data_IF_874319077453
#
_entry.id   IF_874319077453
#
_cell.length_a   1.000
_cell.length_b   1.000
_cell.length_c   1.000
_cell.angle_alpha   90.00
_cell.angle_beta   90.00
_cell.angle_gamma   90.00
#
_symmetry.space_group_name_H-M   'P 1'
#
loop_
_entity.id
_entity.type
_entity.pdbx_description
1 polymer ?
#
# COMPACT_ATOMS: atom_id res chain seq x y z
N UNK A 1 -13.97 -30.72 28.00
CA UNK A 1 -13.04 -29.54 27.65
C UNK A 1 -13.26 -28.32 26.60
N UNK A 2 -13.65 -27.08 27.13
CA UNK A 2 -14.26 -26.50 25.62
C UNK A 2 -13.18 -25.23 25.79
N UNK A 3 -12.84 -24.74 24.71
CA UNK A 3 -12.34 -23.53 24.68
C UNK A 3 -12.92 -22.44 24.01
N UNK A 4 -13.32 -21.41 24.34
CA UNK A 4 -14.25 -20.52 23.80
C UNK A 4 -13.24 -19.81 22.25
N UNK A 5 -13.51 -20.00 21.49
CA UNK A 5 -12.88 -18.59 20.13
C UNK A 5 -13.80 -17.61 20.99
N UNK A 6 -12.88 -16.49 21.21
CA UNK A 6 -13.08 -15.06 20.79
C UNK A 6 -13.10 -14.55 19.85
N UNK A 7 -13.83 -13.93 19.82
CA UNK A 7 -14.44 -13.17 18.32
C UNK A 7 -13.10 -11.73 18.46
N UNK A 8 -13.06 -12.07 16.84
CA UNK A 8 -12.03 -11.13 15.94
C UNK A 8 -12.39 -9.87 16.14
N UNK A 9 -11.38 -8.83 16.40
CA UNK A 9 -11.30 -7.43 16.50
C UNK A 9 -11.52 -6.96 15.22
N UNK A 10 -12.45 -6.34 14.94
CA UNK A 10 -12.07 -5.57 13.99
C UNK A 10 -11.49 -4.64 13.85
N UNK A 11 -11.06 -4.26 12.71
CA UNK A 11 -10.01 -2.86 12.44
C UNK A 11 -10.57 -1.51 12.16
N UNK A 12 -11.19 -1.24 13.24
CA UNK A 12 -11.66 0.42 13.47
C UNK A 12 -10.73 1.43 13.14
N UNK A 13 -10.60 1.64 11.68
CA UNK A 13 -9.57 2.95 11.85
C UNK A 13 -10.98 4.26 12.07
N UNK A 14 -11.02 4.09 13.23
CA UNK A 14 -11.35 5.62 13.81
C UNK A 14 -10.27 6.96 13.70
N UNK A 15 -11.03 7.94 13.03
CA UNK A 15 -10.40 8.78 12.38
C UNK A 15 -10.41 9.94 13.82
N UNK A 16 -8.98 9.38 14.65
CA UNK A 16 -7.91 10.03 15.79
C UNK A 16 -7.36 11.24 15.13
N UNK A 17 -8.11 12.38 14.67
CA UNK A 17 -8.04 13.55 14.75
C UNK A 17 -5.88 14.04 15.26
N UNK A 18 -5.31 13.37 14.99
CA UNK A 18 -3.61 13.59 14.82
C UNK A 18 -2.86 14.97 15.75
N UNK A 19 -3.35 15.53 16.72
CA UNK A 19 -2.36 17.23 16.47
C UNK A 19 -1.02 16.52 16.26
N UNK A 20 -0.83 16.55 15.45
CA UNK A 20 0.97 16.81 15.00
C UNK A 20 1.31 18.14 14.57
N UNK A 21 2.44 18.79 15.26
CA UNK A 21 2.75 20.25 14.77
C UNK A 21 2.69 20.20 13.41
N UNK A 22 2.17 21.40 12.98
CA UNK A 22 2.17 21.98 11.26
C UNK A 22 2.87 21.26 10.78
N UNK A 23 2.61 19.85 10.47
CA UNK A 23 2.88 19.11 9.36
C UNK A 23 3.04 19.64 8.34
N UNK A 24 3.73 19.80 7.24
CA UNK A 24 2.87 19.00 5.84
C UNK A 24 1.97 18.95 5.29
N UNK A 25 0.90 18.74 4.84
CA UNK A 25 -0.36 17.71 4.34
C UNK A 25 0.14 16.92 3.85
N UNK A 26 -0.77 15.51 3.81
CA UNK A 26 -0.39 14.60 3.33
C UNK A 26 -0.04 14.23 1.85
N UNK A 27 -0.82 15.45 1.00
CA UNK A 27 -0.67 15.87 -0.60
C UNK A 27 0.87 16.59 -0.78
N UNK A 28 1.24 17.41 0.36
CA UNK A 28 2.93 18.19 0.35
C UNK A 28 3.72 17.36 0.42
N UNK A 29 3.08 16.55 1.53
CA UNK A 29 4.26 15.64 2.09
C UNK A 29 4.56 14.53 0.47
N UNK A 30 3.54 13.84 0.12
CA UNK A 30 3.70 13.08 -0.98
C UNK A 30 4.37 13.35 -2.12
N UNK A 31 3.76 14.67 -2.59
CA UNK A 31 4.85 15.47 -3.37
C UNK A 31 6.11 15.75 -3.64
N UNK A 32 6.24 16.21 -2.10
CA UNK A 32 8.20 16.12 -1.97
C UNK A 32 8.70 14.65 -2.24
N UNK A 33 7.96 13.90 -1.57
CA UNK A 33 8.53 12.36 -1.81
C UNK A 33 8.78 12.34 -3.08
N UNK A 34 7.74 12.35 -4.04
CA UNK A 34 8.25 12.63 -5.70
C UNK A 34 8.96 12.44 -5.92
N UNK A 35 9.08 13.79 -5.42
CA UNK A 35 10.48 14.67 -6.20
C UNK A 35 11.57 14.00 -5.81
N UNK A 36 11.88 13.43 -4.89
CA UNK A 36 12.60 12.55 -4.33
C UNK A 36 13.22 11.28 -5.42
N UNK A 37 11.89 10.77 -5.45
CA UNK A 37 12.52 10.11 -6.09
C UNK A 37 12.61 9.93 -7.59
N UNK A 38 12.22 10.97 -9.06
CA UNK A 38 12.33 11.31 -10.10
C UNK A 38 13.65 12.43 -10.10
N UNK A 39 14.32 12.68 -8.88
CA UNK A 39 15.94 13.00 -8.94
C UNK A 39 16.78 11.98 -8.81
N UNK A 40 16.44 11.00 -7.75
CA UNK A 40 16.98 9.63 -7.65
C UNK A 40 17.10 8.66 -9.20
N UNK A 41 15.59 8.81 -9.95
CA UNK A 41 15.87 8.06 -10.96
C UNK A 41 16.81 8.93 -11.64
N UNK A 42 16.45 9.94 -12.11
CA UNK A 42 17.04 10.90 -13.11
C UNK A 42 18.93 10.68 -12.86
N UNK A 43 19.28 10.27 -11.51
CA UNK A 43 20.57 10.42 -11.79
C UNK A 43 21.08 9.31 -11.66
N UNK A 44 20.68 8.18 -11.65
CA UNK A 44 20.80 6.59 -11.75
C UNK A 44 20.00 6.06 -13.00
N UNK A 45 20.09 7.41 -14.07
CA UNK A 45 19.40 6.97 -15.39
C UNK A 45 18.19 5.53 -15.33
N UNK A 46 17.50 5.33 -14.45
CA UNK A 46 16.51 4.90 -14.49
C UNK A 46 15.27 5.38 -15.14
N UNK A 47 14.84 4.32 -15.82
CA UNK A 47 13.47 4.45 -16.42
C UNK A 47 12.42 4.52 -14.84
N UNK A 48 11.49 4.83 -14.88
CA UNK A 48 10.28 3.98 -13.94
C UNK A 48 9.28 3.22 -14.57
N UNK A 49 8.90 2.43 -13.94
CA UNK A 49 7.85 1.56 -13.87
C UNK A 49 6.43 2.06 -14.74
N UNK A 50 5.82 1.57 -15.17
CA UNK A 50 4.89 1.75 -15.63
C UNK A 50 3.96 1.72 -14.29
N UNK A 51 2.58 2.16 -14.72
CA UNK A 51 1.55 1.99 -13.70
C UNK A 51 0.60 0.53 -14.12
N UNK A 52 0.85 -0.32 -13.34
CA UNK A 52 0.74 -1.70 -13.50
C UNK A 52 -1.13 -1.49 -13.57
N UNK A 53 -1.74 -2.43 -14.29
CA UNK A 53 -3.27 -2.38 -14.12
C UNK A 53 -3.99 -3.13 -13.01
N UNK A 54 -5.15 -2.82 -12.66
CA UNK A 54 -5.22 -3.78 -11.68
C UNK A 54 -5.55 -5.32 -11.61
N UNK A 55 -5.65 -5.81 -12.93
CA UNK A 55 -5.37 -7.47 -12.95
C UNK A 55 -4.03 -7.70 -12.92
N UNK A 56 -2.80 -7.31 -13.10
CA UNK A 56 -1.50 -7.03 -12.63
C UNK A 56 -1.28 -7.13 -11.63
N UNK A 57 -1.87 -5.62 -10.27
CA UNK A 57 -1.32 -5.33 -9.40
C UNK A 57 -2.01 -6.70 -8.70
N UNK A 58 -3.41 -7.18 -9.24
CA UNK A 58 -4.13 -8.37 -8.33
C UNK A 58 -3.09 -9.50 -8.20
N UNK A 59 -2.75 -9.89 -9.36
CA UNK A 59 -1.69 -11.01 -9.50
C UNK A 59 -0.57 -10.92 -8.76
N UNK A 60 0.22 -9.93 -8.57
CA UNK A 60 1.62 -10.10 -8.56
C UNK A 60 1.43 -9.92 -7.21
N UNK A 61 0.13 -9.19 -6.48
CA UNK A 61 -0.08 -9.33 -4.66
C UNK A 61 -0.42 -10.61 -4.23
N UNK A 62 -1.26 -11.20 -5.07
CA UNK A 62 -1.37 -12.85 -4.79
C UNK A 62 -0.19 -13.98 -4.79
N UNK A 63 0.95 -13.81 -5.78
CA UNK A 63 2.07 -14.18 -5.52
C UNK A 63 2.86 -13.78 -4.42
N UNK A 64 3.13 -12.54 -4.04
CA UNK A 64 3.79 -11.82 -2.98
C UNK A 64 3.42 -12.55 -1.60
N UNK A 65 1.76 -12.64 -1.62
CA UNK A 65 1.35 -13.21 0.04
C UNK A 65 0.71 -14.64 -0.36
N UNK A 66 0.49 -15.18 -1.26
CA UNK A 66 0.03 -16.57 -1.33
C UNK A 66 0.96 -17.24 -2.06
N UNK A 67 1.51 -17.05 -2.97
CA UNK A 67 2.85 -17.78 -3.59
C UNK A 67 1.81 -18.40 -5.02
N UNK A 68 0.63 -18.38 -5.09
CA UNK A 68 0.36 -18.74 -6.41
C UNK A 68 -0.37 -17.64 -7.04
N UNK A 69 -1.33 -17.83 -7.92
CA UNK A 69 -2.16 -16.95 -8.94
C UNK A 69 -3.18 -17.10 -8.90
N UNK A 70 -4.16 -16.05 -8.31
CA UNK A 70 -5.37 -15.95 -8.58
C UNK A 70 -6.59 -16.90 -9.01
N UNK A 71 -7.04 -17.54 -8.95
CA UNK A 71 -8.28 -18.18 -9.82
C UNK A 71 -9.48 -17.01 -10.42
N UNK A 72 -10.18 -17.17 -11.35
CA UNK A 72 -11.19 -16.35 -11.68
C UNK A 72 -12.45 -15.89 -10.70
N UNK A 73 -12.82 -16.80 -10.00
CA UNK A 73 -13.25 -17.00 -8.64
C UNK A 73 -13.17 -15.49 -7.72
N UNK A 74 -11.84 -15.40 -7.62
CA UNK A 74 -11.13 -14.07 -6.92
C UNK A 74 -10.35 -13.52 -7.24
N UNK A 75 -10.55 -12.56 -8.19
CA UNK A 75 -10.65 -11.09 -8.57
C UNK A 75 -11.94 -10.47 -9.21
#
# INVERSE_FOLDING_TARGET
MVIPLAGGRGFNVSAAESTVPTALSSEATAAAIDELFAESWAANAITPAAVADDAELVRRTYLDLAGRIPSVHEV
#
